data_IF_325002517495
#
_entry.id   IF_325002517495
#
_cell.length_a   1.000
_cell.length_b   1.000
_cell.length_c   1.000
_cell.angle_alpha   90.00
_cell.angle_beta   90.00
_cell.angle_gamma   90.00
#
_symmetry.space_group_name_H-M   'P 1'
#
loop_
_entity.id
_entity.type
_entity.pdbx_description
1 polymer ?
#
# COMPACT_ATOMS: atom_id res chain seq x y z
N UNK A 1 10.87 -39.00 -17.66
CA UNK A 1 11.39 -37.61 -17.20
C UNK A 1 9.58 -37.53 -16.38
N UNK A 2 9.33 -37.40 -15.27
CA UNK A 2 8.22 -37.04 -14.79
C UNK A 2 8.51 -35.81 -14.01
N UNK A 3 7.77 -35.15 -14.65
CA UNK A 3 7.50 -33.57 -14.13
C UNK A 3 6.23 -33.68 -13.14
N UNK A 4 6.77 -33.56 -12.00
CA UNK A 4 5.59 -33.46 -10.82
C UNK A 4 5.63 -31.91 -10.45
N UNK A 5 4.06 -31.99 -11.05
CA UNK A 5 3.54 -30.58 -11.09
C UNK A 5 2.65 -30.42 -8.93
N UNK A 6 3.83 -29.76 -8.40
CA UNK A 6 3.31 -29.52 -7.19
C UNK A 6 1.57 -28.27 -7.29
N UNK A 7 0.63 -28.89 -6.66
CA UNK A 7 -0.22 -28.02 -6.53
C UNK A 7 -0.43 -27.47 -5.60
N UNK A 8 -0.47 -26.47 -5.37
CA UNK A 8 -0.09 -25.25 -4.51
C UNK A 8 -1.72 -24.77 -4.00
N UNK A 9 -2.01 -25.38 -2.91
CA UNK A 9 -3.89 -25.10 -2.18
C UNK A 9 -4.00 -23.89 -1.74
N UNK A 10 -3.72 -22.71 -2.63
CA UNK A 10 -3.99 -21.09 -2.28
C UNK A 10 -5.20 -21.19 -1.80
N UNK A 11 -5.02 -21.13 -0.49
CA UNK A 11 -6.52 -20.65 0.39
C UNK A 11 -6.45 -18.97 0.73
N UNK A 12 -7.41 -18.65 -0.44
CA UNK A 12 -7.61 -17.52 -0.48
C UNK A 12 -9.36 -17.09 1.15
N UNK A 13 -9.06 -16.31 2.32
CA UNK A 13 -9.66 -16.19 2.56
C UNK A 13 -10.47 -14.43 2.48
N UNK A 14 -11.08 -14.52 1.42
CA UNK A 14 -11.93 -13.11 1.41
C UNK A 14 -12.32 -12.77 2.50
N UNK A 15 -11.90 -12.37 3.55
CA UNK A 15 -13.51 -11.89 4.94
C UNK A 15 -13.40 -10.43 4.07
N UNK A 16 -14.68 -10.28 3.57
CA UNK A 16 -15.08 -9.17 3.58
C UNK A 16 -15.51 -8.80 4.77
N UNK A 17 -14.76 -7.54 5.68
CA UNK A 17 -15.21 -7.55 6.77
C UNK A 17 -16.04 -6.38 7.07
N UNK A 18 -17.20 -7.13 6.85
CA UNK A 18 -18.66 -5.99 7.09
C UNK A 18 -18.09 -5.60 8.74
N UNK A 19 -19.10 -4.36 8.62
CA UNK A 19 -18.73 -4.34 10.73
C UNK A 19 -19.16 -5.64 11.44
N UNK A 20 -18.38 -6.51 11.24
CA UNK A 20 -19.15 -7.46 12.31
C UNK A 20 -18.42 -6.94 13.46
N UNK A 21 -19.29 -6.40 14.42
CA UNK A 21 -19.34 -6.45 15.60
C UNK A 21 -19.09 -7.56 16.33
N UNK A 22 -17.55 -7.93 16.85
CA UNK A 22 -17.18 -8.77 17.35
C UNK A 22 -18.25 -9.42 18.66
N UNK A 23 -18.65 -11.11 18.20
CA UNK A 23 -19.33 -11.67 18.78
C UNK A 23 -17.74 -12.73 19.38
N UNK A 24 -17.47 -12.95 20.66
CA UNK A 24 -16.40 -14.13 21.17
C UNK A 24 -15.25 -14.05 20.66
N UNK A 25 -14.46 -13.29 19.89
CA UNK A 25 -12.94 -13.08 20.23
C UNK A 25 -12.91 -11.80 20.63
N UNK A 26 -11.50 -11.58 22.05
CA UNK A 26 -11.78 -10.98 22.45
C UNK A 26 -11.00 -9.47 22.44
N UNK A 27 -11.97 -8.97 22.27
CA UNK A 27 -11.59 -7.03 21.78
C UNK A 27 -10.94 -6.95 22.56
N UNK A 28 -9.50 -6.65 22.50
CA UNK A 28 -8.37 -5.64 23.07
C UNK A 28 -9.40 -4.56 23.17
N UNK A 29 -9.64 -4.27 24.13
CA UNK A 29 -10.38 -2.89 24.72
C UNK A 29 -9.02 -1.89 25.12
N UNK A 30 -8.17 -2.13 26.05
CA UNK A 30 -7.06 -1.42 25.88
C UNK A 30 -6.15 -1.15 24.83
N UNK A 31 -6.42 0.42 24.45
CA UNK A 31 -5.39 0.80 22.91
C UNK A 31 -3.94 0.68 24.06
N UNK A 32 -3.64 0.78 25.22
CA UNK A 32 -2.07 0.81 25.92
C UNK A 32 -1.29 -0.90 25.74
N UNK A 33 -1.80 -1.59 25.23
CA UNK A 33 -1.64 -3.39 25.14
C UNK A 33 -1.12 -3.43 24.19
N UNK A 34 -1.15 -2.25 22.55
CA UNK A 34 -0.43 -2.55 21.76
C UNK A 34 0.93 -2.72 21.99
N UNK A 35 1.70 -3.71 21.45
CA UNK A 35 3.39 -3.56 21.99
C UNK A 35 4.06 -2.39 20.87
N UNK A 36 4.78 -2.02 22.17
CA UNK A 36 5.99 -0.83 21.32
C UNK A 36 6.67 -0.90 20.12
N UNK A 37 6.58 -2.71 19.53
CA UNK A 37 7.81 -2.40 18.86
C UNK A 37 7.42 -2.51 17.58
N UNK A 38 5.63 -2.07 17.15
CA UNK A 38 5.10 -1.74 15.90
C UNK A 38 5.24 -0.70 15.66
N UNK A 39 5.48 -0.07 15.29
CA UNK A 39 5.52 1.68 15.28
C UNK A 39 5.14 2.10 14.08
N UNK A 40 4.03 2.48 13.73
CA UNK A 40 3.27 3.26 12.05
C UNK A 40 2.95 4.86 12.40
N UNK A 41 2.46 5.38 11.10
CA UNK A 41 2.38 6.86 11.51
C UNK A 41 1.66 7.22 10.28
N UNK A 42 0.21 7.27 9.92
CA UNK A 42 -0.20 8.86 9.12
C UNK A 42 -0.16 9.94 9.47
N UNK A 43 0.88 10.46 8.56
CA UNK A 43 1.36 11.95 8.98
C UNK A 43 0.89 12.77 7.76
N UNK A 44 0.22 13.68 7.85
CA UNK A 44 -0.27 14.65 6.62
C UNK A 44 0.20 15.66 6.73
N UNK A 45 1.29 16.76 5.46
CA UNK A 45 1.63 17.30 5.45
C UNK A 45 1.05 18.39 4.17
N UNK A 46 0.83 19.47 4.77
CA UNK A 46 0.81 20.83 3.73
C UNK A 46 1.80 21.13 2.71
N UNK A 47 1.62 21.09 1.12
CA UNK A 47 2.56 22.01 0.55
C UNK A 47 2.67 20.52 -0.54
N UNK A 48 3.71 20.89 -1.82
CA UNK A 48 4.00 19.95 -2.69
C UNK A 48 5.61 19.26 -2.18
N UNK A 49 5.36 17.78 -3.11
CA UNK A 49 6.27 16.88 -2.84
C UNK A 49 7.72 17.21 -2.84
N UNK A 50 8.52 18.76 -3.12
CA UNK A 50 9.27 18.99 -3.10
C UNK A 50 9.79 20.01 -1.42
N UNK A 51 8.36 20.38 -0.98
CA UNK A 51 8.68 20.73 0.37
C UNK A 51 9.01 19.87 1.19
N UNK A 52 8.44 18.69 0.83
CA UNK A 52 8.43 17.42 2.00
C UNK A 52 10.16 17.12 2.23
N UNK A 53 10.98 17.11 1.07
CA UNK A 53 12.49 16.20 1.07
C UNK A 53 12.69 16.66 2.66
N UNK A 54 12.72 17.77 2.85
CA UNK A 54 13.38 17.79 4.38
C UNK A 54 12.95 17.33 5.53
N UNK A 55 11.28 17.37 5.84
CA UNK A 55 10.82 17.25 6.46
C UNK A 55 10.64 15.84 6.99
N UNK A 56 10.94 15.12 5.65
CA UNK A 56 10.52 13.31 5.81
C UNK A 56 11.77 12.62 6.21
N UNK A 57 12.89 13.47 6.09
CA UNK A 57 14.22 13.21 6.00
C UNK A 57 14.92 12.42 7.82
N UNK A 58 13.69 13.52 8.43
CA UNK A 58 13.75 13.03 9.86
C UNK A 58 13.33 11.59 10.23
N UNK A 59 11.94 11.78 9.95
CA UNK A 59 11.96 9.92 9.97
C UNK A 59 12.22 9.08 9.12
N UNK A 60 12.80 9.67 8.79
CA UNK A 60 13.54 8.28 7.76
C UNK A 60 14.83 7.79 8.39
N UNK A 61 15.62 9.03 9.30
CA UNK A 61 16.39 8.60 9.95
C UNK A 61 16.54 8.01 11.33
N UNK A 62 15.03 8.14 11.57
CA UNK A 62 14.30 7.28 13.25
C UNK A 62 14.04 5.70 12.25
N UNK A 63 14.36 5.42 11.03
CA UNK A 63 14.28 3.86 10.36
C UNK A 63 12.85 3.91 10.00
N UNK A 64 11.74 5.09 9.38
CA UNK A 64 10.31 5.16 9.01
C UNK A 64 10.70 4.87 7.19
N UNK A 65 9.93 3.60 7.24
CA UNK A 65 9.86 3.13 5.26
C UNK A 65 8.53 4.41 5.15
N UNK A 66 8.58 4.79 3.59
CA UNK A 66 7.17 5.43 3.47
C UNK A 66 7.16 4.37 3.06
N UNK A 67 5.78 3.91 3.01
CA UNK A 67 4.93 2.61 2.24
C UNK A 67 3.42 3.05 1.80
N UNK A 68 2.88 3.96 1.85
CA UNK A 68 1.80 4.48 1.58
C UNK A 68 2.00 5.77 0.99
N UNK A 69 0.28 6.51 0.14
CA UNK A 69 0.64 8.00 0.11
C UNK A 69 -0.79 8.37 -0.58
N UNK A 70 -1.47 9.58 -0.43
CA UNK A 70 -2.62 10.15 -0.98
C UNK A 70 -2.04 11.87 -1.27
N UNK A 71 -2.40 12.36 -2.43
CA UNK A 71 -2.30 13.81 -2.58
C UNK A 71 -3.74 14.42 -2.80
N UNK A 72 -4.39 14.64 -2.58
CA UNK A 72 -5.39 15.64 -2.47
C UNK A 72 -5.77 16.08 -1.08
N UNK A 73 -5.72 18.04 -0.71
CA UNK A 73 -5.36 18.73 -1.69
C UNK A 73 -3.82 18.63 -1.04
N UNK A 74 -3.76 17.89 0.77
CA UNK A 74 -2.58 17.58 1.14
C UNK A 74 -1.91 16.80 0.83
N UNK A 75 -0.73 16.31 1.36
CA UNK A 75 0.17 14.70 0.87
C UNK A 75 -0.05 14.16 2.31
N UNK A 76 -1.15 13.03 2.21
CA UNK A 76 -0.39 12.24 3.26
C UNK A 76 0.09 10.88 3.79
N UNK A 77 1.37 10.80 3.91
CA UNK A 77 2.45 9.59 3.88
C UNK A 77 1.64 8.46 5.05
N UNK A 78 1.60 6.82 4.49
CA UNK A 78 1.61 5.81 5.60
C UNK A 78 3.29 5.68 5.77
N UNK A 79 3.78 5.88 7.03
CA UNK A 79 4.83 5.69 7.34
C UNK A 79 5.22 4.04 8.53
N UNK A 80 5.87 3.38 8.34
CA UNK A 80 5.77 2.17 8.98
C UNK A 80 7.28 1.87 9.62
N UNK A 81 7.60 1.33 10.45
CA UNK A 81 9.07 1.17 10.95
C UNK A 81 9.37 -0.17 10.79
N UNK A 82 10.18 -0.18 9.71
CA UNK A 82 10.80 -1.88 8.68
C UNK A 82 11.86 -1.70 8.40
N UNK A 83 13.19 -2.42 8.87
CA UNK A 83 14.53 -2.24 8.41
C UNK A 83 14.54 -3.96 7.21
N UNK A 84 13.27 -4.27 7.08
CA UNK A 84 13.47 -5.63 5.95
C UNK A 84 14.11 -4.74 4.73
N UNK A 85 13.12 -3.78 4.46
CA UNK A 85 13.80 -2.65 3.08
C UNK A 85 14.85 -1.98 3.13
N UNK A 86 16.19 -2.59 3.08
CA UNK A 86 16.66 -0.92 2.94
C UNK A 86 16.74 0.08 1.78
N UNK A 87 16.48 1.29 2.67
CA UNK A 87 16.44 1.84 1.29
C UNK A 87 17.11 3.53 1.57
N UNK A 88 17.71 4.35 0.61
CA UNK A 88 18.45 5.30 0.43
C UNK A 88 17.79 6.72 0.41
N UNK A 89 16.88 6.76 -0.39
CA UNK A 89 16.28 7.96 -0.68
C UNK A 89 14.50 7.70 -1.09
N UNK A 90 13.90 8.62 -1.52
CA UNK A 90 12.62 8.71 -1.71
C UNK A 90 12.39 9.43 -2.07
N UNK A 91 10.94 9.75 -3.31
CA UNK A 91 10.29 10.50 -3.67
C UNK A 91 9.05 10.33 -4.31
N UNK A 92 8.37 11.57 -4.44
CA UNK A 92 7.27 11.41 -4.72
C UNK A 92 7.41 12.18 -6.46
N UNK A 93 6.88 11.23 -7.87
CA UNK A 93 6.61 11.87 -9.00
C UNK A 93 5.27 12.00 -9.69
N UNK A 94 5.01 13.18 -10.35
CA UNK A 94 3.76 12.97 -10.74
C UNK A 94 3.95 12.63 -12.36
N UNK A 95 3.36 11.69 -12.68
CA UNK A 95 3.03 11.54 -14.12
C UNK A 95 1.86 12.20 -14.91
N UNK A 96 2.55 13.46 -15.47
CA UNK A 96 1.47 14.18 -16.30
C UNK A 96 0.81 13.77 -17.74
N UNK A 97 1.89 12.96 -18.01
CA UNK A 97 1.39 12.25 -19.29
C UNK A 97 1.37 10.96 -19.63
N UNK A 98 -0.24 10.04 -19.53
CA UNK A 98 -0.56 8.85 -19.64
C UNK A 98 0.54 8.38 -21.05
N UNK A 99 0.51 8.83 -22.08
CA UNK A 99 1.50 8.11 -22.75
C UNK A 99 3.14 8.22 -22.33
N UNK A 100 3.53 8.70 -21.57
CA UNK A 100 4.79 8.26 -21.12
C UNK A 100 5.12 7.72 -19.67
N UNK A 101 4.08 7.53 -18.96
CA UNK A 101 4.07 6.77 -18.10
C UNK A 101 4.55 5.66 -17.58
N UNK A 102 4.44 4.55 -18.45
CA UNK A 102 5.39 3.64 -18.64
C UNK A 102 6.80 3.59 -19.38
N UNK A 103 7.50 4.15 -19.88
CA UNK A 103 8.62 4.49 -19.87
C UNK A 103 9.09 5.66 -19.16
N UNK A 104 8.39 6.38 -18.31
CA UNK A 104 9.15 6.96 -17.39
C UNK A 104 9.29 6.31 -15.93
N UNK A 105 8.06 5.45 -15.86
CA UNK A 105 8.24 4.24 -14.66
C UNK A 105 9.20 3.25 -15.04
N UNK A 106 9.57 2.78 -15.95
CA UNK A 106 10.62 1.91 -16.39
C UNK A 106 12.07 2.52 -16.18
N UNK A 107 11.87 3.91 -16.16
CA UNK A 107 13.20 4.44 -16.25
C UNK A 107 13.63 4.41 -14.85
N UNK A 108 12.67 4.22 -14.18
CA UNK A 108 12.77 5.07 -11.98
C UNK A 108 13.22 3.55 -11.89
N UNK A 109 12.93 2.51 -12.63
CA UNK A 109 12.97 1.20 -12.12
C UNK A 109 14.23 0.66 -12.43
N UNK A 110 15.33 0.88 -13.70
CA UNK A 110 16.62 0.79 -14.21
C UNK A 110 17.24 1.83 -13.07
N UNK A 111 16.99 2.78 -12.51
CA UNK A 111 17.92 3.61 -11.68
C UNK A 111 17.49 2.91 -9.77
N UNK A 112 16.83 1.95 -10.25
CA UNK A 112 16.78 1.66 -8.72
C UNK A 112 15.71 2.32 -7.93
N UNK A 113 14.38 2.60 -8.31
CA UNK A 113 13.36 3.43 -7.67
C UNK A 113 12.09 2.31 -7.89
N UNK A 114 11.78 1.74 -6.57
CA UNK A 114 11.18 1.24 -6.38
C UNK A 114 9.84 1.69 -5.81
N UNK A 115 8.64 1.52 -6.49
CA UNK A 115 7.51 2.61 -6.77
C UNK A 115 6.79 1.58 -5.17
N UNK A 116 6.36 2.20 -4.39
CA UNK A 116 5.35 1.94 -3.31
C UNK A 116 3.57 1.79 -3.03
N UNK A 117 3.54 2.98 -3.42
CA UNK A 117 2.43 3.38 -3.99
C UNK A 117 1.97 4.54 -5.17
N UNK A 118 0.87 4.24 -5.45
CA UNK A 118 0.10 5.64 -6.25
C UNK A 118 -0.97 6.16 -5.68
N UNK A 119 -1.10 7.71 -6.35
CA UNK A 119 -2.51 8.18 -5.66
C UNK A 119 -2.45 9.21 -7.21
N UNK A 120 -3.84 9.14 -7.33
CA UNK A 120 -4.25 10.00 -8.03
C UNK A 120 -4.61 11.68 -8.02
N UNK A 121 -4.03 12.19 -9.05
CA UNK A 121 -3.86 13.90 -8.44
C UNK A 121 -4.63 14.73 -9.71
N UNK A 122 -4.57 15.75 -9.73
CA UNK A 122 -5.46 16.76 -10.89
C UNK A 122 -5.03 16.38 -12.35
N UNK A 123 -3.65 16.18 -12.21
CA UNK A 123 -2.57 16.20 -13.81
C UNK A 123 -2.29 15.04 -13.75
N UNK A 124 -2.93 13.70 -13.05
CA UNK A 124 -3.08 12.60 -13.80
C UNK A 124 -2.70 11.68 -12.77
N UNK A 125 -1.53 10.67 -12.64
CA UNK A 125 -0.92 9.24 -11.65
C UNK A 125 0.05 10.35 -10.96
N UNK A 126 0.44 10.31 -9.45
CA UNK A 126 1.89 10.21 -9.00
C UNK A 126 1.56 8.91 -8.24
N UNK A 127 3.17 8.49 -8.20
CA UNK A 127 3.84 7.38 -7.33
C UNK A 127 4.99 7.97 -6.44
N UNK A 128 4.65 7.21 -5.52
CA UNK A 128 5.68 6.85 -3.91
C UNK A 128 7.29 5.91 -4.32
N UNK A 129 8.00 6.32 -4.59
CA UNK A 129 9.50 5.69 -4.91
C UNK A 129 10.35 5.74 -3.49
N UNK A 130 10.75 4.67 -3.12
CA UNK A 130 12.05 4.49 -2.75
C UNK A 130 12.83 4.00 -3.32
N UNK A 131 14.19 4.59 -3.38
CA UNK A 131 15.75 3.88 -3.91
C UNK A 131 15.92 3.04 -3.17
N UNK A 132 16.11 1.47 -3.64
CA UNK A 132 16.53 0.20 -3.04
C UNK A 132 17.59 -1.04 -3.99
N UNK A 133 17.83 -1.47 -3.85
CA UNK A 133 18.99 -2.61 -3.89
C UNK A 133 17.52 -3.66 -4.41
N UNK A 134 16.47 -3.61 -3.40
CA UNK A 134 14.88 -4.35 -3.58
C UNK A 134 14.51 -4.30 -5.13
N UNK A 135 14.94 -5.22 -6.16
CA UNK A 135 14.76 -5.19 -7.33
C UNK A 135 13.36 -6.42 -7.77
N UNK A 136 12.28 -5.36 -8.42
CA UNK A 136 10.99 -5.76 -9.26
C UNK A 136 11.85 -6.76 -10.39
N UNK A 137 10.85 -7.76 -11.08
CA UNK A 137 10.60 -7.82 -12.44
C UNK A 137 9.64 -7.38 -13.29
N UNK A 138 8.96 -6.74 -12.69
CA UNK A 138 8.27 -5.94 -13.36
C UNK A 138 6.76 -4.86 -12.27
N UNK A 139 5.95 -4.25 -12.86
CA UNK A 139 4.47 -3.40 -12.02
C UNK A 139 3.52 -3.82 -13.11
N UNK A 140 2.51 -3.17 -12.91
CA UNK A 140 1.66 -2.76 -13.69
C UNK A 140 0.38 -1.90 -12.83
N UNK A 141 -0.26 -0.90 -13.02
CA UNK A 141 -1.01 -0.42 -12.90
C UNK A 141 -2.84 -0.68 -13.63
N UNK A 142 -3.42 -0.71 -12.62
CA UNK A 142 -4.86 -1.63 -13.35
C UNK A 142 -6.19 -0.17 -12.85
N UNK A 143 -7.03 -0.41 -13.48
CA UNK A 143 -8.41 0.38 -12.57
C UNK A 143 -9.07 -1.03 -12.20
N UNK A 144 -9.98 -0.70 -11.60
CA UNK A 144 -11.23 -1.84 -11.16
C UNK A 144 -12.42 -0.67 -10.72
N UNK A 145 -13.59 -1.00 -10.35
CA UNK A 145 -14.63 -0.33 -10.10
C UNK A 145 -14.72 -0.84 -8.67
N UNK A 146 -14.94 0.56 -8.13
CA UNK A 146 -15.46 -0.03 -6.29
C UNK A 146 -16.83 -0.77 -5.76
N UNK A 147 -16.59 -2.03 -6.40
CA UNK A 147 -17.51 -2.87 -6.08
C UNK A 147 -16.67 -4.63 -5.79
N UNK A 148 -17.16 -5.06 -4.75
CA UNK A 148 -16.64 -5.77 -4.23
C UNK A 148 -16.15 -7.31 -4.91
N UNK A 149 -17.43 -7.39 -5.89
CA UNK A 149 -16.93 -8.58 -6.78
C UNK A 149 -15.70 -8.18 -7.93
N UNK A 150 -15.93 -6.31 -8.75
CA UNK A 150 -15.16 -6.19 -9.79
C UNK A 150 -13.78 -6.21 -8.90
N UNK A 151 -13.69 -5.52 -7.86
CA UNK A 151 -12.33 -5.23 -6.98
C UNK A 151 -11.40 -6.75 -6.76
N UNK A 152 -12.66 -8.05 -6.48
CA UNK A 152 -12.02 -9.83 -6.14
C UNK A 152 -11.48 -10.05 -7.33
N UNK A 153 -12.13 -10.15 -8.48
CA UNK A 153 -12.02 -10.40 -9.86
C UNK A 153 -10.80 -10.02 -10.20
N UNK A 154 -10.83 -8.36 -9.95
CA UNK A 154 -9.28 -7.47 -10.64
C UNK A 154 -8.13 -8.24 -9.66
N UNK A 155 -8.11 -8.26 -8.63
CA UNK A 155 -7.19 -8.59 -7.44
C UNK A 155 -6.88 -10.11 -8.15
N UNK A 156 -7.73 -10.81 -7.82
CA UNK A 156 -7.44 -12.79 -8.64
C UNK A 156 -6.87 -12.46 -9.56
N UNK A 157 -7.14 -11.93 -10.56
CA UNK A 157 -6.62 -11.56 -12.00
C UNK A 157 -4.68 -11.13 -11.66
N UNK A 158 -4.30 -10.69 -11.29
CA UNK A 158 -3.31 -9.94 -11.05
C UNK A 158 -2.31 -11.01 -9.96
N UNK A 159 -3.15 -11.83 -9.15
CA UNK A 159 -1.84 -12.57 -8.16
C UNK A 159 -1.81 -13.88 -9.29
N UNK A 160 -3.17 -14.16 -10.17
CA UNK A 160 -2.89 -15.39 -10.88
C UNK A 160 -1.74 -15.36 -12.26
N UNK A 161 -1.89 -14.34 -12.13
CA UNK A 161 -0.07 -13.55 -12.88
C UNK A 161 0.71 -13.24 -12.16
N UNK A 162 0.72 -13.54 -11.20
CA UNK A 162 2.12 -13.86 -10.34
C UNK A 162 2.54 -12.10 -9.75
N UNK A 163 1.61 -11.36 -10.28
CA UNK A 163 1.38 -10.08 -9.30
C UNK A 163 0.97 -9.70 -7.58
N UNK A 164 1.60 -9.14 -6.89
CA UNK A 164 1.75 -8.63 -5.45
C UNK A 164 0.87 -7.27 -5.36
N UNK A 165 -0.78 -7.10 -5.08
CA UNK A 165 -0.77 -5.39 -4.97
C UNK A 165 0.01 -4.73 -3.73
N UNK A 166 0.52 -3.64 -3.70
CA UNK A 166 0.81 -2.61 -2.99
C UNK A 166 0.63 -1.60 -2.62
N UNK A 167 -0.16 -1.32 -4.10
CA UNK A 167 -0.81 0.39 -3.93
C UNK A 167 -1.91 0.35 -4.26
N UNK A 168 -2.91 1.78 -3.77
CA UNK A 168 -4.44 1.77 -4.22
C UNK A 168 -4.84 2.86 -4.07
N UNK A 169 -5.24 3.85 -5.15
CA UNK A 169 -5.78 5.26 -5.17
C UNK A 169 -7.30 5.00 -5.29
N UNK A 170 -7.97 5.58 -5.08
CA UNK A 170 -9.81 5.84 -5.04
C UNK A 170 -9.69 7.23 -6.55
N UNK A 171 -10.54 6.98 -7.37
CA UNK A 171 -10.67 7.93 -8.08
C UNK A 171 -12.24 8.49 -8.11
N UNK A 172 -12.72 8.06 -6.96
CA UNK A 172 -14.66 8.58 -6.50
C UNK A 172 -15.54 7.65 -8.29
N UNK A 173 -15.14 7.01 -8.83
CA UNK A 173 -15.55 6.39 -9.75
C UNK A 173 -15.16 4.58 -9.60
N UNK A 174 -13.56 4.30 -8.85
CA UNK A 174 -13.94 3.01 -9.16
C UNK A 174 -12.40 3.09 -8.47
N UNK A 175 -11.20 2.44 -8.24
CA UNK A 175 -10.04 1.96 -7.28
C UNK A 175 -8.97 1.65 -8.27
N UNK A 176 -7.66 2.69 -8.77
CA UNK A 176 -6.27 1.87 -9.22
C UNK A 176 -5.06 1.30 -8.02
N UNK A 177 -5.11 0.27 -8.81
CA UNK A 177 -3.97 -0.80 -8.50
C UNK A 177 -2.84 -0.81 -8.67
N UNK A 178 -1.87 -0.64 -8.08
CA UNK A 178 -0.14 -0.47 -8.16
C UNK A 178 0.14 -2.21 -7.88
N UNK A 179 0.18 -3.15 -8.71
CA UNK A 179 0.61 -4.26 -9.04
C UNK A 179 2.03 -4.60 -9.59
N UNK A 180 3.24 -5.21 -7.99
CA UNK A 180 4.49 -5.44 -8.21
C UNK A 180 4.77 -7.10 -8.72
N UNK A 181 5.86 -7.57 -9.27
CA UNK A 181 5.99 -8.62 -9.41
C UNK A 181 7.27 -8.56 -8.86
N UNK A 182 7.88 -9.38 -7.49
CA UNK A 182 8.78 -9.67 -7.59
C UNK A 182 10.13 -10.84 -7.79
N UNK A 183 11.02 -10.47 -7.51
CA UNK A 183 12.04 -11.24 -8.32
C UNK A 183 12.44 -12.54 -7.25
N UNK A 184 11.77 -13.98 -7.25
CA UNK A 184 11.91 -14.83 -5.95
C UNK A 184 10.96 -14.95 -4.90
N UNK A 185 10.21 -13.90 -5.13
CA UNK A 185 9.40 -13.99 -4.17
C UNK A 185 7.79 -15.17 -4.41
N UNK A 186 7.35 -15.13 -3.07
CA UNK A 186 5.72 -15.77 -3.30
C UNK A 186 4.66 -14.52 -3.17
N UNK A 187 4.11 -14.47 -4.06
CA UNK A 187 2.93 -13.03 -3.97
C UNK A 187 2.16 -12.87 -2.70
N UNK A 188 2.15 -12.06 -1.84
CA UNK A 188 1.98 -11.91 -0.61
C UNK A 188 0.52 -12.19 -0.96
N UNK A 189 -0.05 -12.49 0.64
CA UNK A 189 -1.27 -12.20 0.88
C UNK A 189 -1.86 -10.25 0.84
N UNK A 190 -2.97 -9.92 0.21
CA UNK A 190 -2.96 -8.64 0.20
C UNK A 190 -4.20 -8.62 1.14
N UNK A 191 -4.48 -7.51 1.65
CA UNK A 191 -6.32 -7.35 2.40
C UNK A 191 -5.83 -6.15 2.29
N UNK A 192 -7.45 -5.06 2.55
CA UNK A 192 -7.97 -4.20 2.41
C UNK A 192 -8.94 -3.76 3.60
N UNK A 193 -8.64 -2.77 3.84
CA UNK A 193 -9.84 -2.56 5.21
C UNK A 193 -9.74 -0.83 4.58
N UNK A 194 -11.07 -0.32 5.33
CA UNK A 194 -11.39 0.84 4.66
C UNK A 194 -12.53 1.98 6.47
N UNK A 195 -11.98 2.49 6.40
CA UNK A 195 -11.77 3.13 7.97
C UNK A 195 -12.97 4.52 7.63
N UNK A 196 -13.46 5.14 9.14
CA UNK A 196 -13.59 6.11 8.83
C UNK A 196 -12.78 7.36 9.37
N UNK A 197 -12.43 8.27 8.60
CA UNK A 197 -11.08 9.30 8.96
C UNK A 197 -11.48 10.08 10.74
N UNK A 198 -11.31 9.12 11.53
CA UNK A 198 -11.43 9.33 12.62
C UNK A 198 -10.27 8.27 13.03
N UNK A 199 -9.04 9.53 14.03
CA UNK A 199 -7.78 9.26 14.07
C UNK A 199 -7.80 8.01 15.35
N UNK A 200 -8.49 7.96 16.24
CA UNK A 200 -8.44 6.70 16.84
C UNK A 200 -8.85 5.87 16.54
N UNK A 201 -9.97 5.69 15.43
CA UNK A 201 -10.90 4.68 15.13
C UNK A 201 -9.71 4.19 13.89
N UNK A 202 -8.98 4.64 13.05
CA UNK A 202 -7.71 4.63 12.51
C UNK A 202 -6.82 3.84 13.20
N UNK A 203 -6.39 4.22 14.52
CA UNK A 203 -5.36 4.00 15.05
C UNK A 203 -6.09 2.19 15.62
N UNK A 204 -6.88 2.37 16.20
CA UNK A 204 -7.15 1.16 16.76
C UNK A 204 -7.29 -0.14 15.96
N UNK A 205 -7.72 0.05 14.39
CA UNK A 205 -8.03 -0.76 13.45
C UNK A 205 -7.05 -1.22 12.72
N UNK A 206 -6.01 -0.54 12.76
CA UNK A 206 -4.76 -0.73 11.94
C UNK A 206 -3.80 -1.62 13.41
N UNK A 207 -4.12 -1.01 14.44
CA UNK A 207 -3.37 -1.84 15.07
C UNK A 207 -4.19 -3.30 15.69
N UNK A 208 -5.32 -3.77 15.83
CA UNK A 208 -5.85 -4.59 15.64
C UNK A 208 -5.40 -5.58 14.25
N UNK A 209 -5.19 -5.33 12.77
CA UNK A 209 -4.51 -5.76 11.93
C UNK A 209 -3.06 -6.11 11.86
N UNK A 210 -1.98 -5.69 12.78
CA UNK A 210 -1.05 -5.36 12.97
C UNK A 210 -1.07 -6.68 14.05
N UNK A 211 -1.60 -6.77 14.80
CA UNK A 211 -2.09 -8.10 16.01
C UNK A 211 -2.12 -9.22 15.61
N UNK A 212 -2.82 -9.27 14.06
CA UNK A 212 -3.59 -10.19 13.12
C UNK A 212 -2.39 -10.97 12.32
N UNK A 213 -1.19 -10.25 12.45
CA UNK A 213 0.05 -10.06 11.94
C UNK A 213 -0.09 -9.87 10.33
N UNK A 214 -1.01 -8.36 9.99
CA UNK A 214 -0.77 -7.59 9.01
C UNK A 214 0.08 -6.64 8.82
N UNK A 215 0.69 -6.33 7.92
CA UNK A 215 1.62 -4.76 8.14
C UNK A 215 0.89 -4.31 7.22
N UNK A 216 0.57 -2.93 7.55
CA UNK A 216 -0.11 -1.80 6.33
C UNK A 216 1.12 -1.08 5.53
N UNK A 217 0.49 -0.90 3.98
CA UNK A 217 1.44 -1.18 3.22
C UNK A 217 0.91 0.04 1.91
N UNK A 218 -0.29 0.17 1.82
CA UNK A 218 -0.85 1.20 0.94
C UNK A 218 -2.24 2.10 1.74
N UNK A 219 -1.96 3.50 1.45
CA UNK A 219 -3.19 4.28 1.79
C UNK A 219 -3.82 5.23 0.51
N UNK A 220 -4.97 5.14 0.87
CA UNK A 220 -5.87 6.38 -0.31
C UNK A 220 -6.59 6.78 0.87
N UNK A 221 -6.80 7.85 0.67
CA UNK A 221 -8.00 9.18 1.41
C UNK A 221 -9.28 9.66 0.82
N UNK A 222 -10.42 8.79 0.97
CA UNK A 222 -11.42 9.86 0.06
C UNK A 222 -12.84 10.03 0.54
N UNK A 223 -13.06 11.08 0.44
CA UNK A 223 -14.63 10.97 0.82
C UNK A 223 -14.66 10.92 2.27
N UNK A 224 -14.00 10.97 3.11
CA UNK A 224 -13.80 11.39 4.88
C UNK A 224 -13.66 9.72 5.45
N UNK A 225 -12.69 8.89 4.40
CA UNK A 225 -12.31 7.63 4.58
C UNK A 225 -10.98 7.15 4.51
N UNK A 226 -10.50 6.59 5.02
CA UNK A 226 -9.07 5.92 5.22
C UNK A 226 -9.00 4.33 4.33
N UNK A 227 -8.40 4.18 3.30
CA UNK A 227 -8.25 2.87 2.77
C UNK A 227 -7.05 2.64 2.98
N UNK A 228 -6.47 1.20 3.94
CA UNK A 228 -5.27 0.52 4.29
C UNK A 228 -5.59 -0.53 3.43
N UNK A 229 -3.89 -0.61 2.48
CA UNK A 229 -4.05 -1.85 1.94
C UNK A 229 -2.90 -2.65 2.71
N UNK A 230 -3.45 -3.98 3.05
CA UNK A 230 -2.30 -4.44 4.03
C UNK A 230 -1.68 -5.73 3.73
N UNK A 231 -0.25 -6.21 3.68
CA UNK A 231 0.55 -7.51 3.19
C UNK A 231 0.33 -8.30 4.37
N UNK A 232 0.80 -9.84 3.98
CA UNK A 232 1.23 -10.61 4.58
C UNK A 232 2.12 -12.08 3.60
#
# INVERSE_FOLDING_TARGET
MNMTRYFLILILTLIAVSPLLAQDGGVITDPDEIPDDFVWSITRYSGTADDLVDVIGEDLQRGYLPVGFEADPDISLLLIQDDTIPFTRWRIHEFTNPTELEAEMNGFLVEGWLPMDIARTQNGIAALFIETEFAINGWRIVASEATDDALTQTIENLQNDGLTIWGASLDGEGIWLLAVREIGGVPRVTQYANYRDEPEQVRLAVNESLLAGWIPWGLSLAGGRVFVTYLR
#
